data_IF_306890209056
#
_entry.id   IF_306890209056
#
_cell.length_a   1.000
_cell.length_b   1.000
_cell.length_c   1.000
_cell.angle_alpha   90.00
_cell.angle_beta   90.00
_cell.angle_gamma   90.00
#
_symmetry.space_group_name_H-M   'P 1'
#
loop_
_entity.id
_entity.type
_entity.pdbx_description
1 polymer ?
#
# COMPACT_ATOMS: atom_id res chain seq x y z
N UNK A 1 -37.74 -85.41 17.89
CA UNK A 1 -36.77 -85.01 18.18
C UNK A 1 -36.50 -83.69 17.30
N UNK A 2 -36.79 -82.16 17.57
CA UNK A 2 -37.06 -81.63 17.02
C UNK A 2 -35.93 -80.19 16.87
N UNK A 3 -35.10 -80.52 15.54
CA UNK A 3 -34.16 -79.81 15.83
C UNK A 3 -34.72 -78.16 15.19
N UNK A 4 -34.61 -77.03 16.15
CA UNK A 4 -34.93 -75.40 16.08
C UNK A 4 -33.82 -75.04 15.05
N UNK A 5 -34.00 -74.27 13.93
CA UNK A 5 -32.60 -73.81 12.96
C UNK A 5 -33.14 -72.12 13.60
N UNK A 6 -32.35 -71.55 14.21
CA UNK A 6 -32.19 -70.36 14.24
C UNK A 6 -31.88 -69.15 13.15
N UNK A 7 -32.72 -69.05 12.82
CA UNK A 7 -31.82 -67.81 10.99
C UNK A 7 -31.67 -66.51 11.91
N UNK A 8 -30.21 -66.42 11.83
CA UNK A 8 -29.80 -65.35 12.26
C UNK A 8 -29.59 -63.70 11.24
N UNK A 9 -30.89 -63.00 11.36
CA UNK A 9 -31.10 -62.29 10.49
C UNK A 9 -29.50 -61.16 10.87
N UNK A 10 -28.57 -61.20 9.97
CA UNK A 10 -27.36 -60.13 9.86
C UNK A 10 -28.19 -59.02 9.04
N UNK A 11 -28.61 -57.86 10.02
CA UNK A 11 -28.64 -56.55 9.14
C UNK A 11 -27.36 -55.92 8.95
N UNK A 12 -27.24 -56.33 8.10
CA UNK A 12 -25.84 -54.77 7.27
C UNK A 12 -26.68 -53.69 7.27
N UNK A 13 -26.25 -52.92 8.36
CA UNK A 13 -26.15 -51.49 8.28
C UNK A 13 -25.13 -50.98 7.19
N UNK A 14 -25.77 -50.66 6.29
CA UNK A 14 -24.88 -49.49 5.12
C UNK A 14 -24.30 -48.84 5.97
N UNK A 15 -23.47 -47.87 6.42
CA UNK A 15 -23.03 -46.64 6.98
C UNK A 15 -23.11 -46.01 5.58
N UNK A 16 -24.04 -45.46 4.54
CA UNK A 16 -23.66 -44.79 3.90
C UNK A 16 -23.16 -43.43 4.67
N UNK A 17 -21.28 -43.41 4.24
CA UNK A 17 -20.67 -42.51 4.62
C UNK A 17 -21.09 -41.54 3.67
N UNK A 18 -21.87 -40.68 3.66
CA UNK A 18 -22.06 -39.16 3.08
C UNK A 18 -20.91 -38.72 2.80
N UNK A 19 -19.09 -38.59 1.90
CA UNK A 19 -19.08 -37.63 1.68
C UNK A 19 -19.56 -36.18 1.51
N UNK A 20 -19.87 -35.69 2.43
CA UNK A 20 -19.92 -34.31 2.51
C UNK A 20 -19.04 -34.12 1.75
N UNK A 21 -19.16 -33.51 -0.11
CA UNK A 21 -18.22 -32.87 -0.65
C UNK A 21 -17.76 -31.69 -0.04
N UNK A 22 -16.89 -31.85 0.14
CA UNK A 22 -16.20 -30.31 1.23
C UNK A 22 -16.67 -28.88 0.28
N UNK A 23 -17.80 -28.14 0.70
CA UNK A 23 -18.13 -27.26 0.23
C UNK A 23 -16.49 -26.11 -0.43
N UNK A 24 -16.75 -25.77 -1.80
CA UNK A 24 -15.31 -24.93 -1.76
C UNK A 24 -16.32 -23.40 -1.46
N UNK A 25 -16.11 -23.14 -0.58
CA UNK A 25 -16.38 -21.87 -0.18
C UNK A 25 -15.76 -20.82 -1.38
N UNK A 26 -13.88 -20.94 -1.72
CA UNK A 26 -13.43 -19.90 -1.95
C UNK A 26 -14.30 -19.82 -3.51
N UNK A 27 -14.52 -20.73 -4.46
CA UNK A 27 -15.10 -20.91 -5.88
C UNK A 27 -16.21 -20.31 -5.70
N UNK A 28 -17.50 -20.05 -4.68
CA UNK A 28 -18.30 -19.79 -4.15
C UNK A 28 -18.66 -17.96 -4.11
N UNK A 29 -17.28 -17.75 -3.23
CA UNK A 29 -17.03 -16.21 -3.20
C UNK A 29 -16.59 -15.79 -4.37
N UNK A 30 -15.65 -16.35 -5.62
CA UNK A 30 -15.03 -15.37 -6.38
C UNK A 30 -16.57 -15.54 -7.43
N UNK A 31 -17.34 -16.45 -7.57
CA UNK A 31 -18.24 -16.64 -8.93
C UNK A 31 -19.27 -15.20 -7.97
N UNK A 32 -20.09 -15.26 -6.77
CA UNK A 32 -20.61 -14.38 -5.95
C UNK A 32 -20.12 -12.91 -6.24
N UNK A 33 -18.76 -12.77 -5.37
CA UNK A 33 -18.43 -11.54 -5.86
C UNK A 33 -18.29 -11.08 -7.45
N UNK A 34 -17.78 -11.58 -8.38
CA UNK A 34 -17.99 -11.50 -10.08
C UNK A 34 -18.80 -10.64 -10.10
N UNK A 35 -20.55 -11.26 -9.71
CA UNK A 35 -21.87 -10.82 -10.11
C UNK A 35 -21.91 -9.56 -8.99
N UNK A 36 -21.71 -9.31 -7.71
CA UNK A 36 -22.23 -8.13 -6.88
C UNK A 36 -21.42 -7.34 -6.55
N UNK A 37 -19.97 -7.61 -6.83
CA UNK A 37 -18.87 -7.00 -6.02
C UNK A 37 -18.70 -7.37 -4.75
N UNK A 38 -17.33 -6.93 -3.90
CA UNK A 38 -16.85 -7.57 -2.70
C UNK A 38 -17.77 -7.35 -1.38
N UNK A 39 -18.41 -5.91 -1.50
CA UNK A 39 -19.19 -6.02 -0.84
C UNK A 39 -20.81 -6.03 -0.98
N UNK A 40 -20.91 -7.14 -1.62
CA UNK A 40 -22.62 -6.98 -2.27
C UNK A 40 -23.46 -8.12 -1.39
N UNK A 41 -24.34 -7.77 -2.10
CA UNK A 41 -25.42 -8.61 -0.87
C UNK A 41 -25.19 -10.35 -1.12
N UNK A 42 -25.27 -10.51 0.31
CA UNK A 42 -24.93 -12.54 0.22
C UNK A 42 -23.99 -12.46 0.30
N UNK A 43 -22.18 -11.72 0.80
CA UNK A 43 -21.20 -11.71 0.38
C UNK A 43 -21.12 -12.37 1.98
N UNK A 44 -21.43 -11.15 2.75
CA UNK A 44 -21.30 -10.78 4.50
C UNK A 44 -21.38 -12.97 4.69
N UNK A 45 -22.97 -13.09 4.64
CA UNK A 45 -23.55 -14.20 4.62
C UNK A 45 -22.39 -15.84 4.35
N UNK A 46 -21.82 -15.46 3.14
CA UNK A 46 -21.10 -16.78 2.62
C UNK A 46 -20.06 -16.85 3.29
N UNK A 47 -19.44 -15.69 3.63
CA UNK A 47 -18.29 -15.28 4.72
C UNK A 47 -18.49 -15.92 5.98
N UNK A 48 -19.46 -15.74 6.16
CA UNK A 48 -19.63 -16.38 7.63
C UNK A 48 -19.53 -17.86 7.85
N UNK A 49 -20.08 -18.06 6.82
CA UNK A 49 -20.42 -19.64 6.50
C UNK A 49 -18.97 -20.03 6.13
N UNK A 50 -18.36 -19.38 5.83
CA UNK A 50 -16.85 -19.97 5.50
C UNK A 50 -15.79 -19.82 6.22
N UNK A 51 -15.93 -18.92 7.71
CA UNK A 51 -15.29 -18.66 8.70
C UNK A 51 -15.91 -19.76 9.65
N UNK A 52 -17.07 -20.11 9.56
CA UNK A 52 -17.58 -20.86 10.39
C UNK A 52 -16.90 -22.99 10.33
N UNK A 53 -16.23 -23.04 8.63
CA UNK A 53 -16.14 -23.97 8.65
C UNK A 53 -14.36 -24.11 8.94
N UNK A 54 -13.79 -22.84 8.54
CA UNK A 54 -12.03 -22.68 9.01
C UNK A 54 -11.87 -21.10 8.85
N UNK A 55 -12.12 -20.61 10.50
CA UNK A 55 -11.97 -19.62 10.56
C UNK A 55 -9.59 -18.81 10.51
N UNK A 56 -9.26 -20.02 10.45
CA UNK A 56 -8.10 -19.83 10.32
C UNK A 56 -7.78 -19.58 8.72
N UNK A 57 -8.21 -20.07 7.90
CA UNK A 57 -7.97 -19.46 6.45
C UNK A 57 -7.56 -18.33 5.86
N UNK A 58 -6.75 -18.00 5.24
CA UNK A 58 -6.17 -17.25 4.73
C UNK A 58 -7.17 -16.72 3.53
N UNK A 59 -7.26 -17.02 2.38
CA UNK A 59 -7.94 -16.81 1.39
C UNK A 59 -9.73 -16.09 2.05
N UNK A 60 -9.95 -16.63 3.02
CA UNK A 60 -11.63 -16.31 3.75
C UNK A 60 -11.04 -15.07 4.68
N UNK A 61 -10.27 -14.68 5.05
CA UNK A 61 -9.33 -13.43 6.29
C UNK A 61 -9.25 -12.88 5.01
N UNK A 62 -8.18 -12.74 4.45
CA UNK A 62 -8.40 -12.07 2.65
C UNK A 62 -9.53 -11.21 2.23
N UNK A 63 -11.01 -12.19 1.81
CA UNK A 63 -11.92 -12.23 1.40
C UNK A 63 -13.03 -11.08 2.49
N UNK A 64 -12.68 -11.38 3.61
CA UNK A 64 -13.26 -11.14 5.30
C UNK A 64 -12.82 -9.58 5.02
N UNK A 65 -11.77 -9.47 5.12
CA UNK A 65 -10.36 -7.62 4.71
C UNK A 65 -11.08 -6.59 3.98
N UNK A 66 -11.58 -7.67 2.38
CA UNK A 66 -11.66 -6.69 1.07
C UNK A 66 -13.19 -6.30 1.16
N UNK A 67 -14.05 -7.70 1.96
CA UNK A 67 -15.67 -6.98 1.80
C UNK A 67 -15.64 -5.96 3.18
N UNK A 68 -15.22 -5.90 4.23
CA UNK A 68 -15.17 -4.88 5.59
C UNK A 68 -14.31 -3.34 4.93
N UNK A 69 -13.48 -3.68 3.95
CA UNK A 69 -13.10 -2.84 3.30
C UNK A 69 -13.91 -1.73 2.41
N UNK A 70 -14.33 -2.50 1.13
CA UNK A 70 -15.48 -2.51 0.48
C UNK A 70 -16.83 -1.24 0.92
N UNK A 71 -16.99 -1.97 2.23
CA UNK A 71 -18.75 -1.57 2.86
C UNK A 71 -17.68 -0.41 3.59
N UNK A 72 -16.51 -0.29 4.27
CA UNK A 72 -16.54 1.14 4.52
C UNK A 72 -16.72 2.55 3.14
N UNK A 73 -15.95 2.16 2.41
CA UNK A 73 -15.82 3.17 1.17
C UNK A 73 -16.95 3.65 0.55
N UNK A 74 -16.98 4.88 0.20
CA UNK A 74 -18.18 6.02 -0.50
C UNK A 74 -17.72 7.07 -0.93
N UNK A 75 -17.82 7.11 -2.60
CA UNK A 75 -17.10 7.49 -3.54
C UNK A 75 -18.11 9.10 -3.35
N UNK A 76 -17.69 10.33 -3.38
CA UNK A 76 -18.65 11.62 -3.36
C UNK A 76 -17.91 12.35 -4.18
N UNK A 77 -18.42 13.41 -5.14
CA UNK A 77 -17.85 14.28 -5.49
C UNK A 77 -17.90 15.69 -4.93
N UNK A 78 -16.56 16.55 -4.06
CA UNK A 78 -16.29 17.34 -3.31
C UNK A 78 -16.01 18.70 -4.35
N UNK A 79 -15.96 19.77 -3.72
CA UNK A 79 -15.61 21.00 -4.27
C UNK A 79 -14.74 21.46 -3.84
N UNK A 80 -13.51 22.13 -4.14
CA UNK A 80 -12.28 22.20 -3.32
C UNK A 80 -11.96 24.24 -4.50
N UNK A 81 -11.22 25.13 -3.47
CA UNK A 81 -10.67 25.58 -4.15
C UNK A 81 -9.25 25.64 -4.90
N UNK A 82 -8.57 24.91 -4.71
CA UNK A 82 -7.28 24.23 -5.03
C UNK A 82 -6.95 23.68 -6.41
N UNK A 83 -6.03 24.28 -7.33
CA UNK A 83 -6.25 23.42 -8.53
C UNK A 83 -5.88 22.39 -8.57
N UNK A 84 -4.64 21.85 -7.12
CA UNK A 84 -4.31 20.52 -7.20
C UNK A 84 -4.86 20.00 -6.30
N UNK A 85 -5.19 18.73 -5.34
CA UNK A 85 -6.14 18.25 -4.09
C UNK A 85 -5.47 16.60 -4.13
N UNK A 86 -4.57 16.72 -2.84
CA UNK A 86 -4.29 15.45 -3.27
C UNK A 86 -3.04 14.76 -3.86
N UNK A 87 -2.18 15.33 -5.07
CA UNK A 87 -1.50 15.21 -5.73
C UNK A 87 -2.38 14.69 -7.08
N UNK A 88 -3.75 15.07 -6.89
CA UNK A 88 -4.73 14.81 -8.07
C UNK A 88 -4.75 16.37 -8.99
N UNK A 89 -5.68 16.23 -10.35
CA UNK A 89 -5.78 17.03 -10.93
C UNK A 89 -7.62 16.92 -10.92
N UNK A 90 -8.25 18.06 -10.55
CA UNK A 90 -9.83 18.03 -11.14
C UNK A 90 -10.87 17.25 -12.02
N UNK A 91 -11.53 16.34 -11.23
CA UNK A 91 -12.55 16.01 -12.25
C UNK A 91 -13.26 17.09 -13.11
N UNK A 92 -13.21 17.67 -12.63
CA UNK A 92 -13.90 19.33 -13.48
C UNK A 92 -13.57 20.50 -12.96
N UNK A 93 -13.14 21.24 -13.88
CA UNK A 93 -12.92 22.95 -13.36
C UNK A 93 -14.10 23.71 -13.83
N UNK A 94 -14.64 24.47 -12.98
CA UNK A 94 -15.81 25.83 -13.06
C UNK A 94 -15.53 27.13 -12.55
N UNK A 95 -16.51 27.91 -13.06
CA UNK A 95 -16.40 29.12 -12.19
C UNK A 95 -17.40 29.41 -11.69
N UNK A 96 -17.84 29.96 -10.88
CA UNK A 96 -18.71 30.28 -9.92
C UNK A 96 -19.50 31.89 -10.21
N UNK A 97 -20.56 31.67 -9.59
CA UNK A 97 -21.51 33.15 -10.25
C UNK A 97 -20.55 34.57 -9.84
N UNK A 98 -19.25 34.75 -9.40
CA UNK A 98 -18.40 35.61 -8.94
C UNK A 98 -16.99 35.38 -10.34
N UNK A 99 -17.08 34.22 -10.74
CA UNK A 99 -16.19 34.22 -11.63
C UNK A 99 -14.97 33.65 -11.42
N UNK A 100 -15.04 33.42 -9.91
CA UNK A 100 -13.61 32.46 -8.85
C UNK A 100 -13.52 30.75 -9.48
N UNK A 101 -12.37 30.36 -9.89
CA UNK A 101 -12.41 29.20 -10.51
C UNK A 101 -12.54 28.02 -8.98
N UNK A 102 -13.38 27.05 -9.46
CA UNK A 102 -13.63 26.31 -8.77
C UNK A 102 -13.36 24.52 -9.39
N UNK A 103 -12.80 23.73 -8.50
CA UNK A 103 -12.28 22.81 -8.78
C UNK A 103 -13.34 21.03 -7.87
N UNK A 104 -13.48 20.43 -8.98
CA UNK A 104 -14.75 19.19 -8.18
C UNK A 104 -13.76 17.85 -8.18
N UNK A 105 -13.68 17.14 -7.26
CA UNK A 105 -12.54 15.93 -7.22
C UNK A 105 -13.69 14.52 -6.23
N UNK A 106 -13.42 13.87 -7.04
CA UNK A 106 -13.70 12.78 -6.55
C UNK A 106 -12.97 12.16 -5.62
N UNK A 107 -13.55 12.20 -3.80
CA UNK A 107 -13.02 11.96 -3.02
C UNK A 107 -14.06 10.59 -1.99
N UNK A 108 -12.97 9.86 -1.63
CA UNK A 108 -13.40 8.55 -1.14
C UNK A 108 -13.11 8.79 0.57
N UNK A 109 -15.12 8.50 1.13
CA UNK A 109 -14.87 8.90 2.21
C UNK A 109 -14.98 7.57 3.24
N UNK A 110 -14.50 7.04 4.44
CA UNK A 110 -15.21 5.89 5.06
C UNK A 110 -15.88 5.72 6.01
N UNK A 111 -16.66 4.84 6.34
CA UNK A 111 -17.02 4.10 7.49
C UNK A 111 -16.69 3.71 8.86
N UNK A 112 -16.25 4.50 9.55
CA UNK A 112 -15.25 4.20 10.69
C UNK A 112 -15.29 2.64 11.25
N UNK A 113 -16.95 2.06 11.59
CA UNK A 113 -16.90 1.00 12.22
C UNK A 113 -16.77 -0.43 11.24
N UNK A 114 -17.24 -0.18 9.92
CA UNK A 114 -16.42 -1.15 8.82
C UNK A 114 -15.30 -1.13 8.56
N UNK A 115 -14.23 0.59 8.56
CA UNK A 115 -12.65 0.38 8.34
C UNK A 115 -12.34 -0.18 9.75
N UNK A 116 -12.74 -0.16 10.95
CA UNK A 116 -11.92 -0.82 12.17
C UNK A 116 -12.12 -2.38 12.05
N UNK A 117 -13.38 -2.94 11.19
CA UNK A 117 -13.73 -4.28 11.35
C UNK A 117 -12.37 -4.93 10.38
N UNK A 118 -11.82 -3.98 9.41
CA UNK A 118 -11.04 -4.63 8.10
C UNK A 118 -9.84 -4.31 8.81
N UNK A 119 -9.07 -3.19 9.78
CA UNK A 119 -7.72 -3.48 10.41
C UNK A 119 -8.05 -4.47 11.11
N UNK A 120 -8.94 -4.71 12.22
CA UNK A 120 -8.89 -5.63 12.81
C UNK A 120 -8.73 -7.33 11.72
N UNK A 121 -9.14 -7.82 11.26
CA UNK A 121 -9.03 -8.67 10.14
C UNK A 121 -7.81 -8.95 9.44
N UNK A 122 -6.97 -7.52 9.14
CA UNK A 122 -5.43 -7.60 8.74
C UNK A 122 -4.76 -8.06 9.60
N UNK A 123 -5.24 -7.43 11.14
CA UNK A 123 -4.29 -8.00 11.88
C UNK A 123 -4.00 -9.84 12.35
N UNK A 124 -5.22 -9.95 12.03
CA UNK A 124 -5.55 -11.24 12.46
C UNK A 124 -4.98 -12.00 11.49
N UNK A 125 -5.03 -12.47 10.33
CA UNK A 125 -4.30 -12.51 9.04
C UNK A 125 -2.84 -12.41 8.99
N UNK A 126 -2.16 -11.00 9.23
CA UNK A 126 -1.09 -11.31 9.43
C UNK A 126 0.19 -11.58 11.08
N UNK A 127 -1.43 -11.89 11.99
CA UNK A 127 -0.89 -12.94 13.27
C UNK A 127 -0.65 -14.48 13.16
N UNK A 128 -1.59 -14.74 11.82
CA UNK A 128 -1.38 -16.23 11.75
C UNK A 128 -0.62 -16.46 10.62
N UNK A 129 -0.01 -15.51 9.80
CA UNK A 129 0.65 -15.74 8.30
C UNK A 129 2.05 -14.82 8.46
N UNK A 130 2.33 -15.35 9.58
CA UNK A 130 4.17 -14.17 10.75
C UNK A 130 4.91 -13.99 9.26
N UNK A 131 5.14 -14.82 8.49
CA UNK A 131 6.29 -14.73 6.82
C UNK A 131 5.39 -13.85 6.35
N UNK A 132 3.92 -13.53 6.05
CA UNK A 132 3.49 -13.30 4.61
C UNK A 132 3.22 -11.46 4.60
N UNK A 133 3.79 -11.04 3.54
CA UNK A 133 4.13 -9.66 3.96
C UNK A 133 2.74 -9.00 3.35
N UNK A 134 2.23 -9.64 2.40
CA UNK A 134 0.34 -9.43 1.83
C UNK A 134 0.04 -8.62 2.53
N UNK A 135 -0.51 -9.35 4.14
CA UNK A 135 -0.95 -8.87 4.84
C UNK A 135 -1.19 -7.19 5.64
N UNK A 136 0.50 -7.32 5.62
CA UNK A 136 0.68 -6.09 6.21
C UNK A 136 0.89 -5.31 4.95
N UNK A 137 0.57 -4.85 4.04
CA UNK A 137 1.11 -3.84 2.89
C UNK A 137 -1.18 -3.99 2.72
N UNK A 138 -1.61 -5.32 3.32
CA UNK A 138 -3.21 -4.76 3.10
C UNK A 138 -3.25 -3.51 4.41
N UNK A 139 -3.25 -3.96 5.60
CA UNK A 139 -3.47 -2.66 6.26
C UNK A 139 -2.38 -1.52 5.58
N UNK A 140 -1.44 -1.31 5.47
CA UNK A 140 -0.56 -0.10 5.28
C UNK A 140 -1.52 0.61 4.46
N UNK A 141 -1.77 -0.08 2.86
CA UNK A 141 -2.69 0.41 1.91
C UNK A 141 -3.97 1.13 2.34
N UNK A 142 -4.32 0.50 3.39
CA UNK A 142 -5.80 0.57 3.93
C UNK A 142 -5.57 2.19 4.97
N UNK A 143 -4.54 2.22 5.24
CA UNK A 143 -4.14 3.61 6.38
C UNK A 143 -3.74 4.48 5.56
N UNK A 144 -3.17 4.25 4.36
CA UNK A 144 -2.84 5.47 3.45
C UNK A 144 -3.80 5.83 3.24
N UNK A 145 -5.04 5.29 2.31
CA UNK A 145 -5.93 5.45 1.90
C UNK A 145 -6.77 6.34 2.53
N UNK A 146 -6.91 5.81 3.59
CA UNK A 146 -7.85 6.65 5.37
C UNK A 146 -7.43 8.15 5.18
N UNK A 147 -6.28 7.97 5.49
CA UNK A 147 -5.67 8.79 6.45
C UNK A 147 -5.49 10.27 5.61
N UNK A 148 -5.42 10.18 3.85
CA UNK A 148 -5.17 11.44 2.96
C UNK A 148 -4.35 12.32 3.00
N UNK A 149 -4.41 13.18 4.06
CA UNK A 149 -3.57 14.80 4.25
C UNK A 149 -2.65 14.60 5.36
N UNK A 150 -3.53 13.30 6.23
CA UNK A 150 -2.28 13.84 7.66
C UNK A 150 -2.49 11.98 7.78
N UNK A 151 -1.27 11.18 7.45
CA UNK A 151 -0.97 9.87 7.14
C UNK A 151 -0.40 9.37 8.81
N UNK A 152 -0.56 9.84 10.03
CA UNK A 152 -0.11 9.63 11.54
C UNK A 152 -0.20 7.51 11.66
N UNK A 153 -1.08 7.31 11.36
CA UNK A 153 -1.61 5.94 11.42
C UNK A 153 -0.79 4.89 10.56
N UNK A 154 -0.58 5.32 9.40
CA UNK A 154 -0.30 5.02 8.14
C UNK A 154 1.87 4.88 8.66
N UNK A 155 1.80 6.21 8.76
CA UNK A 155 3.40 6.71 9.04
C UNK A 155 4.09 5.85 10.22
N UNK A 156 2.95 5.52 11.46
CA UNK A 156 3.74 4.70 12.19
C UNK A 156 3.12 3.42 12.14
N UNK A 157 2.63 2.82 11.05
CA UNK A 157 2.54 1.02 11.13
C UNK A 157 3.91 1.05 10.11
N UNK A 158 3.97 1.79 9.18
CA UNK A 158 5.19 1.84 8.31
C UNK A 158 6.50 1.74 8.81
N UNK A 159 6.63 2.49 9.91
CA UNK A 159 7.55 2.85 10.76
C UNK A 159 8.25 1.77 11.58
N UNK A 160 6.82 0.80 12.44
CA UNK A 160 7.19 -0.54 12.97
C UNK A 160 7.42 -1.67 11.58
N UNK A 161 7.00 -1.60 11.13
CA UNK A 161 6.82 -3.08 9.50
C UNK A 161 8.37 -2.57 8.78
N UNK A 162 8.98 -1.45 9.01
CA UNK A 162 10.47 -1.52 8.80
C UNK A 162 11.00 -2.09 10.14
N UNK A 163 10.94 -1.51 11.05
CA UNK A 163 11.42 -2.04 12.33
C UNK A 163 11.43 -4.11 12.49
N UNK A 164 10.04 -4.32 12.21
CA UNK A 164 10.01 -5.91 11.78
C UNK A 164 11.27 -6.34 10.47
N UNK A 165 11.15 -5.49 9.97
CA UNK A 165 11.83 -5.81 8.07
C UNK A 165 13.25 -6.15 9.03
N UNK A 166 13.47 -5.00 9.52
CA UNK A 166 15.25 -4.84 9.88
C UNK A 166 15.92 -5.93 11.32
N UNK A 167 14.76 -6.60 11.40
CA UNK A 167 15.06 -7.82 12.73
C UNK A 167 14.68 -8.87 12.41
N UNK A 168 14.47 -9.10 11.25
CA UNK A 168 13.99 -10.69 10.64
C UNK A 168 15.10 -11.41 10.20
N UNK A 169 15.07 -12.91 10.55
CA UNK A 169 16.18 -13.41 9.71
C UNK A 169 15.28 -14.82 8.85
N UNK A 170 14.03 -14.35 8.74
CA UNK A 170 13.69 -14.88 7.17
C UNK A 170 13.32 -14.20 6.05
N UNK A 171 13.53 -14.34 4.84
CA UNK A 171 12.78 -13.77 4.08
C UNK A 171 11.17 -13.85 4.20
N UNK A 172 10.69 -12.42 3.49
CA UNK A 172 8.86 -12.34 3.44
C UNK A 172 8.66 -13.50 2.73
N UNK A 173 7.94 -13.78 2.10
CA UNK A 173 6.92 -14.09 1.28
C UNK A 173 5.91 -13.31 0.68
N UNK A 174 5.51 -13.20 -0.71
CA UNK A 174 4.80 -12.69 -1.25
C UNK A 174 4.18 -13.22 -2.22
N UNK A 175 2.95 -13.21 -1.95
CA UNK A 175 2.03 -14.18 -3.12
C UNK A 175 2.60 -15.64 -3.05
N UNK A 176 2.91 -16.13 -2.03
CA UNK A 176 3.29 -17.30 -2.10
C UNK A 176 4.89 -17.69 -2.70
N UNK A 177 5.54 -16.55 -2.83
CA UNK A 177 6.82 -16.77 -3.14
C UNK A 177 7.55 -16.08 -2.28
N UNK A 178 9.13 -16.65 -2.14
CA UNK A 178 9.75 -16.03 -1.28
C UNK A 178 10.62 -14.77 -1.96
N UNK A 179 10.65 -13.45 -0.97
CA UNK A 179 11.36 -12.61 -1.95
C UNK A 179 12.69 -12.46 -1.59
N UNK A 180 13.47 -11.55 -2.75
CA UNK A 180 14.67 -10.94 -2.25
C UNK A 180 15.19 -9.46 -1.42
N UNK A 181 16.22 -9.66 -0.98
CA UNK A 181 16.30 -8.34 -0.06
C UNK A 181 16.04 -7.05 -0.83
N UNK A 182 15.89 -6.63 -1.82
CA UNK A 182 15.25 -5.79 -2.48
C UNK A 182 14.04 -5.78 -2.47
N UNK A 183 13.07 -6.58 -2.28
CA UNK A 183 11.46 -6.31 -2.84
C UNK A 183 10.89 -5.32 -1.56
N UNK A 184 11.44 -5.23 -0.18
CA UNK A 184 10.93 -4.78 1.11
C UNK A 184 11.18 -3.34 0.39
N UNK A 185 12.37 -2.94 0.27
CA UNK A 185 12.92 -1.60 -0.57
C UNK A 185 12.24 -0.98 -1.11
N UNK A 186 11.86 -1.43 -2.14
CA UNK A 186 11.37 -0.96 -3.34
C UNK A 186 9.57 -0.34 -2.75
N UNK A 187 9.25 -1.50 -2.25
CA UNK A 187 7.72 -1.36 -1.75
C UNK A 187 7.76 -0.07 -0.53
N UNK A 188 8.65 0.31 -0.02
CA UNK A 188 8.91 1.19 0.89
C UNK A 188 9.13 2.67 -0.22
N UNK A 189 9.76 2.48 -1.04
CA UNK A 189 9.85 3.28 -1.61
C UNK A 189 8.66 3.80 -2.54
N UNK A 190 7.80 2.97 -2.97
CA UNK A 190 6.26 3.34 -3.15
C UNK A 190 5.47 4.16 -2.67
N UNK A 191 5.71 3.64 -0.94
CA UNK A 191 5.20 4.13 0.23
C UNK A 191 5.80 5.86 -0.26
N UNK A 192 7.06 6.00 -0.39
CA UNK A 192 7.39 7.48 -0.24
C UNK A 192 6.76 8.05 -1.52
N UNK A 193 7.15 7.74 -2.34
CA UNK A 193 6.22 8.56 -3.82
C UNK A 193 4.70 8.78 -3.74
N UNK A 194 4.38 7.89 -2.85
CA UNK A 194 2.63 8.26 -2.39
C UNK A 194 3.06 9.27 -1.37
N UNK A 195 3.56 8.91 -0.54
CA UNK A 195 3.32 10.85 -0.16
C UNK A 195 4.18 11.57 -0.05
N UNK A 196 4.83 11.94 -1.35
CA UNK A 196 5.61 12.66 -1.90
C UNK A 196 4.88 12.90 -3.37
N UNK A 197 3.48 12.40 -3.87
CA UNK A 197 2.69 13.15 -4.87
C UNK A 197 1.50 13.50 -4.03
N UNK A 198 0.81 12.94 -2.39
CA UNK A 198 -0.19 13.67 -1.98
C UNK A 198 0.56 15.07 -1.69
N UNK A 199 1.76 15.38 -1.17
CA UNK A 199 2.80 16.86 -0.73
C UNK A 199 1.74 17.84 -0.02
N UNK A 200 0.82 16.83 0.91
CA UNK A 200 0.42 18.07 2.04
C UNK A 200 1.84 18.09 2.95
N UNK A 201 2.04 19.22 3.93
CA UNK A 201 2.96 19.29 4.63
C UNK A 201 3.19 17.85 5.73
N UNK A 202 2.07 17.43 6.06
CA UNK A 202 2.36 15.86 7.28
C UNK A 202 2.71 14.76 6.34
N UNK A 203 2.14 14.52 5.06
CA UNK A 203 2.91 13.57 3.79
C UNK A 203 4.40 13.86 3.57
N UNK A 204 4.75 15.23 3.30
CA UNK A 204 6.09 15.23 2.66
C UNK A 204 7.21 15.09 4.05
N UNK A 205 6.54 15.35 5.73
CA UNK A 205 7.63 14.96 6.98
C UNK A 205 7.44 12.80 6.45
N UNK A 206 6.55 12.63 7.00
CA UNK A 206 6.38 11.35 6.79
C UNK A 206 7.41 10.52 5.10
N UNK A 207 7.24 11.46 3.82
CA UNK A 207 8.23 11.13 2.89
C UNK A 207 9.53 11.17 3.27
N UNK A 208 9.85 12.18 4.31
CA UNK A 208 11.60 12.28 4.47
C UNK A 208 11.58 11.53 5.65
N UNK A 209 10.88 11.16 6.76
CA UNK A 209 11.38 10.59 7.84
C UNK A 209 11.23 8.89 7.36
N UNK A 210 10.34 8.21 6.41
CA UNK A 210 10.58 6.82 5.79
C UNK A 210 11.99 6.93 5.19
N UNK A 211 11.94 7.97 4.49
CA UNK A 211 13.21 8.19 3.29
C UNK A 211 14.72 7.75 4.16
N UNK A 212 14.80 9.12 5.26
CA UNK A 212 16.31 8.91 6.13
C UNK A 212 16.35 7.66 7.04
N UNK A 213 15.30 6.76 7.77
CA UNK A 213 15.22 5.31 8.33
C UNK A 213 15.48 4.58 7.56
N UNK A 214 14.94 4.47 6.29
CA UNK A 214 15.49 3.04 5.12
C UNK A 214 17.30 3.24 4.62
N UNK A 215 17.43 5.19 4.18
CA UNK A 215 18.83 5.30 3.96
C UNK A 215 20.08 4.64 4.76
N UNK A 216 19.42 4.86 6.35
CA UNK A 216 20.15 4.78 7.48
C UNK A 216 20.16 3.51 7.14
N UNK A 217 19.20 2.23 7.44
CA UNK A 217 19.21 1.28 7.49
C UNK A 217 19.97 0.46 5.99
N UNK A 218 19.49 0.92 5.07
CA UNK A 218 20.22 0.35 3.58
C UNK A 218 21.04 1.37 2.94
N UNK A 219 22.11 1.87 3.34
CA UNK A 219 23.32 3.01 2.91
C UNK A 219 23.21 2.92 1.31
N UNK A 220 23.91 1.63 0.69
CA UNK A 220 23.81 1.11 -0.76
C UNK A 220 22.49 1.88 -1.17
N UNK A 221 21.38 1.65 -1.30
CA UNK A 221 20.19 2.50 -1.93
C UNK A 221 20.23 3.41 -1.91
N UNK A 222 20.92 4.19 -3.41
CA UNK A 222 20.72 5.91 -3.28
C UNK A 222 19.65 6.42 -3.10
N UNK A 223 18.26 5.59 -4.19
CA UNK A 223 16.90 6.43 -3.76
C UNK A 223 16.68 7.31 -2.56
N UNK A 224 16.79 6.43 -1.68
CA UNK A 224 16.29 6.83 -0.05
C UNK A 224 17.02 7.83 -0.08
N UNK A 225 18.34 8.19 -0.10
CA UNK A 225 18.82 9.60 0.02
C UNK A 225 18.61 10.79 -1.11
N UNK A 226 18.52 10.27 -2.00
CA UNK A 226 17.68 11.00 -3.40
C UNK A 226 16.57 11.58 -2.74
N UNK A 227 15.78 10.92 -1.74
CA UNK A 227 14.55 11.47 -1.54
C UNK A 227 14.26 12.41 -0.34
N UNK A 228 15.69 12.24 0.59
CA UNK A 228 16.08 13.08 1.47
C UNK A 228 16.08 14.52 1.03
N UNK A 229 17.05 14.31 0.28
CA UNK A 229 17.61 15.31 -0.78
C UNK A 229 16.68 16.42 -1.10
N UNK A 230 15.59 15.45 -1.81
CA UNK A 230 14.05 15.99 -2.72
C UNK A 230 13.58 16.56 -1.72
N UNK A 231 13.27 16.28 -0.33
CA UNK A 231 12.36 16.88 0.86
C UNK A 231 13.53 18.02 1.23
N UNK A 232 14.42 18.42 1.11
CA UNK A 232 15.02 19.75 1.20
C UNK A 232 15.07 20.95 0.06
N UNK A 233 14.93 20.14 -1.02
CA UNK A 233 14.83 20.98 -1.94
C UNK A 233 13.58 21.65 -2.24
N UNK A 234 13.00 21.40 -1.78
CA UNK A 234 10.79 20.87 -2.37
C UNK A 234 10.40 21.63 -0.91
N UNK A 235 10.42 20.73 -0.17
CA UNK A 235 9.48 21.06 1.54
C UNK A 235 10.31 22.26 2.05
N UNK A 236 11.24 22.33 2.84
CA UNK A 236 12.14 23.21 3.16
C UNK A 236 13.13 24.32 2.07
N UNK A 237 12.59 24.60 1.03
CA UNK A 237 13.68 25.05 0.13
C UNK A 237 14.91 25.56 0.30
N UNK A 238 15.22 24.73 0.78
CA UNK A 238 17.13 24.71 0.84
C UNK A 238 17.98 24.20 -0.04
N UNK A 239 17.95 24.41 -1.08
CA UNK A 239 18.81 23.99 -2.58
C UNK A 239 20.24 24.05 -1.94
N UNK A 240 21.24 24.52 -0.87
CA UNK A 240 22.17 24.04 -0.24
C UNK A 240 22.48 22.75 0.50
N UNK A 241 21.26 22.18 1.08
CA UNK A 241 21.37 20.95 1.78
C UNK A 241 20.91 19.82 1.21
N UNK A 242 20.03 20.33 0.01
CA UNK A 242 19.81 19.51 -1.00
C UNK A 242 21.24 18.89 -2.17
N UNK A 243 21.70 20.09 -2.32
CA UNK A 243 22.92 19.74 -3.33
C UNK A 243 23.67 18.96 -2.43
N UNK A 244 24.01 18.75 -1.23
CA UNK A 244 25.04 18.17 -0.26
C UNK A 244 24.48 16.91 -0.50
N UNK A 245 23.37 16.90 -0.30
CA UNK A 245 22.79 14.96 -0.44
C UNK A 245 23.03 14.50 -2.12
N UNK A 246 22.36 15.45 -3.07
CA UNK A 246 22.44 14.67 -4.16
C UNK A 246 24.16 14.71 -4.60
N UNK A 247 25.07 15.41 -4.56
CA UNK A 247 26.32 15.23 -4.55
C UNK A 247 27.14 13.60 -3.74
N UNK A 248 26.07 13.22 -2.51
CA UNK A 248 26.47 12.48 -2.61
C UNK A 248 25.78 10.81 -2.79
N UNK A 249 24.52 11.05 -3.42
CA UNK A 249 24.01 10.45 -4.62
C UNK A 249 24.81 10.13 -5.57
N UNK A 250 25.35 11.02 -6.40
CA UNK A 250 26.30 11.08 -7.67
C UNK A 250 27.50 10.82 -7.84
N UNK A 251 28.25 10.51 -6.52
CA UNK A 251 29.59 9.86 -5.77
C UNK A 251 29.39 8.52 -5.97
N UNK A 252 28.13 8.07 -5.80
CA UNK A 252 28.17 6.32 -6.09
C UNK A 252 27.22 6.08 -7.16
N UNK A 253 26.07 6.73 -7.99
CA UNK A 253 25.96 6.16 -9.13
C UNK A 253 25.72 8.02 -9.91
N UNK A 254 26.53 8.38 -11.08
CA UNK A 254 27.29 9.02 -11.49
C UNK A 254 25.72 9.80 -12.67
N UNK A 255 25.38 8.93 -12.72
CA UNK A 255 23.75 8.98 -14.01
C UNK A 255 22.88 9.08 -13.23
N UNK A 256 23.04 9.37 -11.96
CA UNK A 256 21.20 9.24 -11.72
C UNK A 256 20.78 10.51 -11.85
N UNK A 257 19.16 10.08 -12.71
CA UNK A 257 19.07 11.21 -13.66
C UNK A 257 17.83 12.00 -13.01
N UNK A 258 17.45 11.55 -11.39
CA UNK A 258 17.03 12.42 -10.82
C UNK A 258 17.87 13.15 -9.71
N UNK A 259 18.86 12.66 -9.37
CA UNK A 259 20.19 13.59 -8.60
C UNK A 259 20.33 14.59 -9.79
N UNK A 260 20.62 14.07 -10.78
CA UNK A 260 21.27 15.06 -11.95
C UNK A 260 20.28 16.31 -12.15
N UNK A 261 19.42 16.64 -12.38
CA UNK A 261 17.93 16.77 -12.82
C UNK A 261 17.79 17.93 -11.31
N UNK A 262 17.72 17.60 -10.43
CA UNK A 262 17.20 18.07 -9.23
C UNK A 262 18.48 19.35 -8.95
N UNK A 263 19.77 18.58 -9.10
CA UNK A 263 21.00 19.76 -8.60
C UNK A 263 20.93 20.86 -9.46
N UNK A 264 20.60 20.56 -11.03
CA UNK A 264 20.08 21.75 -11.57
C UNK A 264 19.41 22.54 -11.29
N UNK A 265 18.09 22.39 -10.94
CA UNK A 265 16.82 23.25 -10.52
C UNK A 265 17.82 23.94 -9.14
N UNK A 266 18.27 23.13 -8.19
CA UNK A 266 18.94 23.25 -6.80
C UNK A 266 19.85 24.20 -6.95
N UNK A 267 21.05 24.50 -7.87
CA UNK A 267 21.39 25.39 -8.74
C UNK A 267 21.13 27.03 -9.21
N UNK A 268 20.07 26.12 -9.92
CA UNK A 268 19.25 27.81 -10.41
C UNK A 268 18.60 28.36 -9.17
N UNK A 269 18.42 27.58 -7.98
CA UNK A 269 17.45 28.71 -6.68
C UNK A 269 18.50 28.99 -6.13
N UNK A 270 19.75 28.74 -5.87
CA UNK A 270 21.37 29.16 -5.10
C UNK A 270 21.47 30.47 -6.23
N UNK A 271 21.37 30.70 -7.79
CA UNK A 271 21.86 31.84 -8.61
C UNK A 271 23.11 31.55 -8.48
N UNK A 272 23.33 30.21 -8.98
CA UNK A 272 24.91 29.84 -9.31
C UNK A 272 25.22 28.99 -10.70
N UNK A 273 25.61 30.11 -11.77
CA UNK A 273 25.74 29.96 -12.79
C UNK A 273 26.55 28.64 -13.09
N UNK A 274 27.60 28.62 -12.39
CA UNK A 274 28.97 28.09 -13.01
C UNK A 274 28.17 26.01 -12.54
N UNK A 275 27.27 26.01 -11.28
CA UNK A 275 26.81 24.71 -11.05
C UNK A 275 25.86 24.36 -11.99
N UNK A 276 24.82 25.42 -12.27
CA UNK A 276 23.67 25.03 -12.85
C UNK A 276 24.20 24.47 -14.40
N UNK A 277 25.33 25.82 -15.05
CA UNK A 277 25.84 24.84 -16.10
C UNK A 277 27.00 23.22 -16.30
N UNK A 278 27.48 23.31 -15.13
CA UNK A 278 28.08 22.04 -14.73
C UNK A 278 26.98 21.16 -15.13
N UNK A 279 25.59 20.74 -14.17
CA UNK A 279 24.89 19.56 -14.46
C UNK A 279 23.91 19.92 -15.70
N UNK A 280 23.56 20.87 -15.80
CA UNK A 280 23.28 20.74 -17.80
C UNK A 280 24.34 20.05 -18.72
N UNK A 281 25.59 20.14 -18.81
CA UNK A 281 26.46 19.52 -19.35
C UNK A 281 26.56 17.43 -19.44
N UNK A 282 26.24 17.36 -17.75
CA UNK A 282 26.26 15.91 -16.94
C UNK A 282 24.48 15.34 -17.64
N UNK A 283 23.86 16.27 -17.86
CA UNK A 283 22.31 15.96 -18.31
C UNK A 283 22.52 15.76 -19.56
N UNK A 284 23.29 16.33 -20.24
CA UNK A 284 23.50 16.67 -22.02
C UNK A 284 24.72 15.13 -22.40
N UNK A 285 25.39 15.01 -21.20
CA UNK A 285 26.55 13.82 -20.90
C UNK A 285 25.41 12.52 -21.04
N UNK A 286 24.78 12.59 -20.26
CA UNK A 286 24.11 11.79 -19.81
C UNK A 286 22.41 10.98 -21.14
N UNK A 287 22.01 11.72 -22.05
CA UNK A 287 21.35 11.87 -22.96
C UNK A 287 19.57 12.07 -22.24
N UNK A 288 20.29 13.22 -21.11
CA UNK A 288 18.60 13.31 -20.67
C UNK A 288 18.26 14.72 -21.11
N UNK A 289 18.74 15.68 -21.78
CA UNK A 289 18.27 16.72 -22.31
C UNK A 289 19.46 16.92 -23.69
N UNK A 290 19.06 17.89 -24.56
CA UNK A 290 19.48 17.73 -25.70
C UNK A 290 20.25 19.65 -25.44
#
# INVERSE_FOLDING_TARGET
MRLKIYVLALAVLAASTLSAQSVNYENRYNLLVSQVGPGGVGVETLLDKWQAADSTNKNMLSARFEFYFTKAQSEQVVKKSQKKYLGMDPLLSLQDSAGVPVYYYREMFYDDEYFAKALKTADKVAALYPDDIDYRFLKANALVAYEKESPDMASAYLSDLITENSSRTRPWNYEGKKMDDGFFQDAMQEYCRTFYTVGSEASMNVFFSLSKRMWELYPSNVCFLSNVATYHLVAKNDPKTALKHYNKVLKKVKDDQTALRNSYVAASKLGNPKLKEKYRQLLIQYGYIK
#
